data_IF_881235831568
#
_entry.id   IF_881235831568
#
_cell.length_a   1.000
_cell.length_b   1.000
_cell.length_c   1.000
_cell.angle_alpha   90.00
_cell.angle_beta   90.00
_cell.angle_gamma   90.00
#
_symmetry.space_group_name_H-M   'P 1'
#
loop_
_entity.id
_entity.type
_entity.pdbx_description
1 polymer ?
#
# COMPACT_ATOMS: atom_id res chain seq x y z
N UNK A 1 15.78 24.89 -9.81
CA UNK A 1 16.54 23.74 -9.92
C UNK A 1 17.21 22.96 -11.16
N UNK A 2 17.05 23.21 -12.00
CA UNK A 2 18.09 22.55 -13.60
C UNK A 2 19.43 22.42 -13.35
N UNK A 3 20.07 23.35 -12.31
CA UNK A 3 21.43 23.20 -12.12
C UNK A 3 21.81 22.40 -11.28
N UNK A 4 21.22 21.73 -10.47
CA UNK A 4 21.42 20.74 -9.72
C UNK A 4 21.00 19.58 -9.94
N UNK A 5 20.25 19.29 -11.21
CA UNK A 5 19.72 17.69 -11.51
C UNK A 5 20.50 17.15 -11.72
N UNK A 6 21.83 17.41 -12.60
CA UNK A 6 23.35 16.56 -12.67
C UNK A 6 23.29 15.97 -11.76
N UNK A 7 23.42 16.79 -10.51
CA UNK A 7 24.21 16.15 -9.49
C UNK A 7 23.53 15.20 -8.50
N UNK A 8 22.06 15.42 -8.50
CA UNK A 8 21.45 14.68 -7.73
C UNK A 8 20.88 13.34 -8.53
N UNK A 9 20.69 13.48 -10.10
CA UNK A 9 21.08 12.43 -10.80
C UNK A 9 22.04 11.66 -10.61
N UNK A 10 23.28 12.02 -10.36
CA UNK A 10 24.52 11.34 -10.24
C UNK A 10 24.39 10.44 -9.07
N UNK A 11 24.12 11.11 -7.61
CA UNK A 11 24.06 10.55 -6.42
C UNK A 11 22.83 9.70 -6.07
N UNK A 12 21.99 9.80 -7.33
CA UNK A 12 20.39 9.04 -7.52
C UNK A 12 21.37 7.44 -7.77
N UNK A 13 21.74 7.72 -8.78
CA UNK A 13 22.99 6.34 -9.47
C UNK A 13 23.84 5.39 -8.81
N UNK A 14 24.28 6.70 -7.78
CA UNK A 14 25.62 6.05 -7.04
C UNK A 14 24.68 5.40 -5.60
N UNK A 15 23.38 5.68 -5.49
CA UNK A 15 22.71 4.94 -4.59
C UNK A 15 22.66 3.55 -5.31
N UNK A 16 22.17 3.33 -6.52
CA UNK A 16 21.88 1.94 -7.20
C UNK A 16 23.17 1.27 -6.72
N UNK A 17 24.45 1.36 -7.03
CA UNK A 17 25.21 0.47 -6.75
C UNK A 17 24.92 -0.25 -5.06
N UNK A 18 24.24 0.03 -4.16
CA UNK A 18 23.86 -0.44 -3.24
C UNK A 18 22.90 -1.49 -3.55
N UNK A 19 21.94 -1.17 -4.08
CA UNK A 19 20.61 -1.96 -4.89
C UNK A 19 21.45 -3.23 -5.41
N UNK A 20 22.31 -3.16 -6.34
CA UNK A 20 23.18 -4.05 -6.93
C UNK A 20 24.04 -4.86 -6.46
N UNK A 21 24.52 -4.24 -4.70
CA UNK A 21 25.32 -5.42 -3.63
C UNK A 21 24.46 -6.14 -3.39
N UNK A 22 23.00 -6.29 -3.14
CA UNK A 22 22.42 -7.36 -2.37
C UNK A 22 21.82 -8.20 -3.31
N UNK A 23 21.71 -7.49 -4.50
CA UNK A 23 20.78 -8.06 -5.64
C UNK A 23 22.30 -9.55 -6.20
N UNK A 24 23.43 -9.14 -5.75
CA UNK A 24 24.16 -9.97 -5.87
C UNK A 24 24.57 -11.17 -5.03
N UNK A 25 24.30 -10.84 -3.82
CA UNK A 25 23.85 -12.03 -2.29
C UNK A 25 22.56 -12.04 -1.55
N UNK A 26 21.71 -11.95 -2.24
CA UNK A 26 20.23 -11.55 -1.58
C UNK A 26 19.76 -12.49 -0.54
N UNK A 27 20.71 -13.58 -0.19
CA UNK A 27 20.68 -15.02 0.81
C UNK A 27 21.41 -14.15 1.76
N UNK A 28 22.58 -13.48 1.46
CA UNK A 28 23.07 -13.17 3.07
C UNK A 28 22.82 -11.72 2.93
N UNK A 29 22.23 -10.99 2.56
CA UNK A 29 21.21 -9.65 2.84
C UNK A 29 20.32 -9.77 3.56
N UNK A 30 19.03 -10.74 3.61
CA UNK A 30 18.37 -11.49 3.97
C UNK A 30 18.88 -12.30 5.90
N UNK A 31 19.60 -12.51 5.70
CA UNK A 31 20.14 -13.39 6.69
C UNK A 31 20.81 -12.11 7.45
N UNK A 32 21.46 -11.10 7.17
CA UNK A 32 22.26 -10.23 7.84
C UNK A 32 20.86 -9.33 8.07
N UNK A 33 19.71 -8.85 7.90
CA UNK A 33 18.70 -8.20 8.27
C UNK A 33 17.73 -9.13 9.56
N UNK A 34 17.95 -10.47 9.37
CA UNK A 34 17.51 -11.47 9.97
C UNK A 34 17.83 -11.19 11.99
N UNK A 35 19.26 -11.49 11.31
CA UNK A 35 20.34 -11.25 12.51
C UNK A 35 20.43 -9.95 13.36
N UNK A 36 20.17 -9.05 12.64
CA UNK A 36 20.39 -7.38 12.90
C UNK A 36 18.77 -7.25 13.61
N UNK A 37 17.77 -7.59 13.27
CA UNK A 37 16.03 -7.48 13.29
C UNK A 37 15.99 -8.46 15.02
N UNK A 38 16.78 -9.66 15.47
CA UNK A 38 16.99 -10.09 16.35
C UNK A 38 17.71 -9.95 17.69
N UNK A 39 18.89 -9.06 17.20
CA UNK A 39 19.49 -8.60 17.84
C UNK A 39 18.90 -7.28 18.58
N UNK A 40 18.45 -6.33 17.87
CA UNK A 40 17.73 -5.17 18.50
C UNK A 40 16.10 -5.72 18.76
N UNK A 41 15.63 -7.16 18.69
CA UNK A 41 14.28 -7.09 19.21
C UNK A 41 14.50 -8.10 21.06
N UNK A 42 15.78 -8.83 21.01
CA UNK A 42 16.30 -9.33 22.31
C UNK A 42 15.74 -9.23 23.13
N UNK A 43 15.91 -7.97 23.47
CA UNK A 43 15.34 -6.84 24.98
C UNK A 43 13.53 -6.53 25.11
N UNK A 44 13.08 -7.05 24.08
CA UNK A 44 11.75 -6.81 23.96
C UNK A 44 10.93 -7.80 24.70
N UNK A 45 9.98 -7.70 25.04
CA UNK A 45 8.74 -8.45 25.93
C UNK A 45 8.72 -9.90 24.90
N UNK A 46 8.05 -9.34 23.22
CA UNK A 46 8.01 -10.40 22.52
C UNK A 46 9.54 -11.10 22.61
N UNK A 47 10.39 -10.88 22.18
CA UNK A 47 12.33 -11.58 22.07
C UNK A 47 12.47 -11.89 23.23
N UNK A 48 11.77 -11.87 24.75
CA UNK A 48 12.25 -12.72 25.69
C UNK A 48 11.22 -13.62 25.69
N UNK A 49 10.08 -13.52 25.46
CA UNK A 49 8.49 -14.50 24.92
C UNK A 49 9.31 -15.59 23.97
N UNK A 50 9.65 -15.80 23.12
CA UNK A 50 10.38 -16.66 22.19
C UNK A 50 12.07 -16.59 21.92
N UNK A 51 12.92 -15.73 23.01
CA UNK A 51 14.02 -16.55 23.57
C UNK A 51 15.00 -16.13 22.35
N UNK A 52 14.91 -14.62 21.76
CA UNK A 52 15.16 -14.07 20.52
C UNK A 52 17.21 -14.34 21.02
N UNK A 53 17.44 -14.31 22.41
CA UNK A 53 18.86 -14.33 22.59
C UNK A 53 19.51 -15.63 22.77
N UNK A 54 18.91 -16.55 22.41
CA UNK A 54 19.36 -18.47 21.65
C UNK A 54 19.22 -18.82 20.00
N UNK A 55 18.57 -17.24 19.26
CA UNK A 55 18.41 -17.28 17.99
C UNK A 55 19.59 -17.06 17.07
N UNK A 56 20.19 -18.29 16.48
CA UNK A 56 21.50 -18.17 15.64
C UNK A 56 21.18 -18.27 13.89
N UNK A 57 19.87 -18.57 13.97
CA UNK A 57 19.83 -19.15 12.58
C UNK A 57 18.42 -19.06 12.25
N UNK A 58 17.88 -19.22 10.96
CA UNK A 58 16.27 -18.90 10.39
C UNK A 58 15.64 -20.44 11.14
N UNK A 59 16.31 -21.53 11.34
CA UNK A 59 16.06 -22.46 11.63
C UNK A 59 15.61 -22.66 12.63
N UNK A 60 16.15 -22.10 13.86
CA UNK A 60 15.35 -21.90 15.04
C UNK A 60 14.56 -20.34 15.44
N UNK A 61 14.57 -19.78 14.61
CA UNK A 61 13.95 -18.66 14.50
C UNK A 61 12.34 -19.18 14.24
N UNK A 62 12.49 -19.71 12.68
CA UNK A 62 11.22 -20.80 12.65
C UNK A 62 10.33 -21.70 13.72
N UNK A 63 11.38 -22.24 14.58
CA UNK A 63 10.84 -23.20 15.62
C UNK A 63 10.36 -22.22 17.02
N UNK A 64 10.89 -21.45 16.89
CA UNK A 64 10.56 -20.33 18.21
C UNK A 64 9.23 -19.65 18.36
N UNK A 65 8.92 -18.71 16.98
CA UNK A 65 8.34 -17.68 16.73
C UNK A 65 6.99 -18.50 15.48
N UNK A 66 6.25 -18.05 16.46
CA UNK A 66 4.55 -18.95 15.26
C UNK A 66 4.60 -17.57 13.98
N UNK A 67 3.95 -18.43 13.26
CA UNK A 67 3.39 -17.27 12.44
C UNK A 67 2.58 -16.33 12.90
N UNK A 68 1.93 -15.22 12.92
CA UNK A 68 1.36 -14.63 13.13
C UNK A 68 -0.03 -13.65 12.88
N UNK A 69 -0.83 -13.96 12.89
CA UNK A 69 -1.90 -12.86 12.36
C UNK A 69 -1.84 -11.38 12.98
N UNK A 70 -3.05 -10.65 12.75
CA UNK A 70 -3.08 -9.51 13.55
C UNK A 70 -3.31 -9.68 14.83
N UNK A 71 -4.67 -10.43 15.29
CA UNK A 71 -4.84 -10.85 15.91
C UNK A 71 -4.01 -10.93 17.37
N UNK A 72 -3.20 -12.00 17.34
CA UNK A 72 -1.73 -12.54 17.64
C UNK A 72 -0.92 -11.39 18.23
N UNK A 73 -0.71 -10.16 17.48
CA UNK A 73 -0.44 -9.58 17.40
C UNK A 73 -0.76 -7.91 18.37
N UNK A 74 -2.05 -7.99 18.43
CA UNK A 74 -2.91 -6.95 18.73
C UNK A 74 -2.54 -6.53 20.59
N UNK A 75 -2.81 -7.89 21.43
CA UNK A 75 -2.15 -7.54 22.75
C UNK A 75 -0.96 -6.48 22.98
N UNK A 76 -0.20 -6.93 22.41
CA UNK A 76 1.12 -6.36 22.38
C UNK A 76 1.44 -4.80 21.52
N UNK A 77 0.46 -4.81 20.77
CA UNK A 77 0.28 -3.14 20.09
C UNK A 77 -0.45 -2.77 20.73
N UNK A 78 -2.00 -3.08 21.64
CA UNK A 78 -2.24 -1.86 22.35
C UNK A 78 -1.50 -1.89 23.63
N UNK A 79 -0.43 -2.77 24.15
CA UNK A 79 0.49 -1.92 24.97
C UNK A 79 1.31 -1.25 24.54
N UNK A 80 1.67 -1.13 23.39
CA UNK A 80 2.61 -0.23 23.00
C UNK A 80 1.92 1.58 22.48
N UNK A 81 0.40 1.14 22.13
CA UNK A 81 -0.53 1.83 21.96
C UNK A 81 -0.79 2.93 23.87
N UNK A 82 -1.03 2.34 24.79
CA UNK A 82 -0.71 2.99 25.73
C UNK A 82 0.47 3.58 26.15
N UNK A 83 1.83 3.68 25.72
CA UNK A 83 3.19 3.89 25.83
C UNK A 83 4.20 3.30 26.29
N UNK A 84 3.54 1.53 26.15
CA UNK A 84 4.63 0.91 27.51
C UNK A 84 5.99 0.84 26.43
N UNK A 85 7.03 0.82 26.90
CA UNK A 85 8.16 0.32 26.04
C UNK A 85 8.98 -1.05 26.20
N UNK A 86 9.89 -1.19 24.84
CA UNK A 86 10.29 -2.78 25.14
C UNK A 86 9.63 -3.35 24.82
N UNK A 87 8.20 -3.51 24.13
CA UNK A 87 7.36 -4.58 23.77
C UNK A 87 7.21 -5.16 22.43
N UNK A 88 7.42 -4.27 21.74
CA UNK A 88 7.45 -5.27 20.08
C UNK A 88 9.05 -4.89 19.50
N UNK A 89 9.16 -3.79 19.76
CA UNK A 89 10.58 -2.91 19.24
C UNK A 89 11.42 -2.14 20.41
N UNK A 90 12.66 -1.93 20.36
CA UNK A 90 13.79 -1.72 21.47
C UNK A 90 13.61 -0.17 21.00
N UNK A 91 13.11 0.57 20.25
CA UNK A 91 12.95 1.91 20.26
C UNK A 91 11.40 2.16 20.79
N UNK A 92 11.17 3.32 21.09
CA UNK A 92 9.98 4.12 20.82
C UNK A 92 8.77 3.91 19.43
N UNK A 93 7.87 3.42 20.13
CA UNK A 93 6.91 3.50 18.64
C UNK A 93 5.92 4.72 18.82
N UNK A 94 5.70 5.90 18.23
CA UNK A 94 5.32 7.26 18.44
C UNK A 94 3.99 6.83 17.11
N UNK A 95 4.17 6.19 16.18
CA UNK A 95 3.35 6.13 15.01
C UNK A 95 2.52 4.76 14.81
N UNK A 96 1.61 4.99 14.22
CA UNK A 96 0.66 3.90 13.48
C UNK A 96 0.24 3.93 12.53
N UNK A 97 0.30 3.01 11.47
CA UNK A 97 -0.40 3.41 10.43
C UNK A 97 -1.70 2.38 10.27
N UNK A 98 -2.91 3.43 10.24
CA UNK A 98 -3.97 3.20 10.53
C UNK A 98 -4.63 1.71 9.09
N UNK A 99 -4.71 0.69 9.05
CA UNK A 99 -5.08 0.44 7.47
C UNK A 99 -6.47 -0.32 8.02
N UNK A 100 -7.50 -0.79 6.83
CA UNK A 100 -8.48 -1.60 7.00
C UNK A 100 -8.49 -2.99 7.47
N UNK A 101 -9.16 -2.76 8.35
CA UNK A 101 -9.22 -4.32 9.35
C UNK A 101 -9.83 -5.46 8.57
N UNK A 102 -9.71 -6.69 8.63
CA UNK A 102 -9.98 -7.62 8.16
C UNK A 102 -11.10 -8.88 8.87
N UNK A 103 -11.41 -8.87 9.90
CA UNK A 103 -11.82 -9.90 10.47
C UNK A 103 -12.97 -9.15 11.74
N UNK A 104 -12.59 -8.43 12.55
CA UNK A 104 -13.54 -7.82 13.59
C UNK A 104 -13.67 -6.74 13.95
N UNK A 105 -12.58 -6.05 13.81
CA UNK A 105 -12.59 -4.67 13.97
C UNK A 105 -12.44 -3.69 12.84
N UNK A 106 -12.81 -2.68 12.32
CA UNK A 106 -12.90 -1.69 11.20
C UNK A 106 -11.46 -1.55 11.08
N UNK A 107 -10.04 -1.71 11.74
CA UNK A 107 -9.36 -1.14 11.11
C UNK A 107 -8.00 -1.73 12.02
N UNK A 108 -6.83 -1.87 11.54
CA UNK A 108 -5.85 -2.07 11.75
C UNK A 108 -4.88 -1.24 12.31
N UNK A 109 -3.82 -1.29 13.55
CA UNK A 109 -2.77 -0.20 13.81
C UNK A 109 -1.65 -0.43 13.90
N UNK A 110 -1.02 -0.53 12.39
CA UNK A 110 0.70 -0.76 12.21
C UNK A 110 1.64 -0.47 12.71
N UNK A 111 2.37 -0.72 14.02
CA UNK A 111 3.32 -0.04 15.06
C UNK A 111 4.60 0.44 13.42
N UNK A 112 4.50 1.41 13.30
CA UNK A 112 5.72 2.43 12.93
C UNK A 112 6.80 2.93 13.80
N UNK A 113 7.67 2.03 13.82
CA UNK A 113 9.46 2.76 14.30
C UNK A 113 9.87 3.64 13.34
N UNK A 114 10.64 4.72 14.32
CA UNK A 114 11.61 5.72 13.51
C UNK A 114 12.29 4.67 12.39
N UNK A 115 12.95 3.84 12.70
CA UNK A 115 13.75 2.73 12.07
C UNK A 115 13.03 2.28 10.61
N UNK A 116 11.37 1.75 11.14
CA UNK A 116 10.86 1.68 9.55
C UNK A 116 10.42 2.77 8.60
N UNK A 117 9.97 4.15 9.95
CA UNK A 117 10.05 5.13 8.72
C UNK A 117 11.02 5.40 7.61
N UNK A 118 12.46 5.63 8.61
CA UNK A 118 13.38 6.11 7.61
C UNK A 118 14.11 4.68 7.21
N UNK A 119 14.71 3.67 7.47
CA UNK A 119 15.77 2.90 6.58
C UNK A 119 14.34 1.65 6.14
N UNK A 120 13.01 1.90 5.67
CA UNK A 120 12.16 0.67 5.16
C UNK A 120 11.33 1.81 4.02
N UNK A 121 10.45 2.73 4.12
CA UNK A 121 9.28 3.88 3.77
C UNK A 121 10.24 4.88 2.91
N UNK A 122 10.84 5.41 3.99
CA UNK A 122 11.88 6.50 2.88
C UNK A 122 13.00 6.35 2.08
N UNK A 123 13.45 5.09 2.97
CA UNK A 123 14.76 4.57 1.84
C UNK A 123 14.67 3.51 0.67
N UNK A 124 13.07 2.83 0.69
CA UNK A 124 12.27 1.94 -0.61
C UNK A 124 11.99 3.44 -1.58
N UNK A 125 11.66 4.84 -0.92
CA UNK A 125 10.92 6.00 -1.77
C UNK A 125 12.25 6.44 -2.45
N UNK A 126 13.42 6.60 -1.95
CA UNK A 126 14.90 6.53 -2.10
C UNK A 126 15.31 5.50 -3.30
N UNK A 127 15.12 4.52 -3.15
CA UNK A 127 15.55 3.69 -4.13
C UNK A 127 14.35 3.36 -5.20
N UNK A 128 13.44 4.08 -5.33
CA UNK A 128 12.65 4.05 -6.57
C UNK A 128 13.11 5.30 -7.84
N UNK A 129 13.44 6.34 -7.06
CA UNK A 129 14.22 7.48 -7.74
C UNK A 129 15.37 7.28 -8.36
N UNK A 130 16.18 6.15 -7.74
CA UNK A 130 17.39 5.58 -7.83
C UNK A 130 17.64 4.73 -8.86
N UNK A 131 16.20 3.68 -8.64
CA UNK A 131 16.36 2.98 -9.95
C UNK A 131 16.06 3.88 -11.65
N UNK A 132 15.08 4.34 -11.01
CA UNK A 132 14.56 5.53 -12.23
C UNK A 132 15.55 6.23 -12.82
N UNK A 133 16.61 6.76 -12.52
CA UNK A 133 17.89 7.80 -13.00
C UNK A 133 18.91 6.29 -12.91
N UNK A 134 18.76 5.03 -12.49
CA UNK A 134 19.21 4.25 -13.07
C UNK A 134 18.69 3.96 -14.63
N UNK A 135 17.46 3.95 -15.04
CA UNK A 135 17.07 3.25 -16.02
C UNK A 135 17.01 4.80 -16.77
N UNK A 136 16.80 5.69 -16.39
CA UNK A 136 17.18 7.25 -17.94
C UNK A 136 17.81 7.77 -16.89
N UNK A 137 19.23 8.30 -17.35
CA UNK A 137 20.34 8.82 -16.51
C UNK A 137 20.04 10.37 -17.03
N UNK A 138 19.62 10.62 -18.14
CA UNK A 138 19.23 12.22 -18.54
C UNK A 138 17.78 12.70 -18.40
N UNK A 139 17.10 11.91 -17.50
CA UNK A 139 15.86 12.46 -16.97
C UNK A 139 15.77 14.06 -16.03
N UNK A 140 14.75 14.58 -16.48
CA UNK A 140 14.88 15.80 -16.38
C UNK A 140 13.89 15.78 -15.07
N UNK A 141 13.41 14.70 -14.38
CA UNK A 141 12.16 14.57 -13.68
C UNK A 141 12.32 15.54 -12.29
N UNK A 142 13.39 15.63 -11.55
CA UNK A 142 14.02 16.59 -10.66
C UNK A 142 14.04 17.96 -10.84
N UNK A 143 13.63 18.03 -11.63
CA UNK A 143 13.59 19.83 -12.55
C UNK A 143 12.30 20.52 -12.13
N UNK A 144 11.42 19.75 -11.80
CA UNK A 144 10.33 19.88 -11.32
C UNK A 144 10.03 19.72 -10.15
N UNK A 145 8.35 19.47 -9.83
CA UNK A 145 7.95 19.31 -8.53
C UNK A 145 7.19 17.50 -8.62
N UNK A 146 7.42 17.05 -7.49
CA UNK A 146 6.05 15.74 -7.60
C UNK A 146 4.79 16.04 -6.81
N UNK A 147 4.34 15.61 -7.69
CA UNK A 147 2.59 15.79 -7.23
C UNK A 147 2.43 14.54 -6.23
N UNK A 148 2.34 14.48 -5.14
CA UNK A 148 1.82 13.52 -3.95
C UNK A 148 0.15 13.61 -3.12
N UNK A 149 -0.32 12.64 -4.17
CA UNK A 149 -2.23 12.31 -3.26
C UNK A 149 -2.08 11.31 -2.56
N UNK A 150 -2.18 12.16 -0.84
CA UNK A 150 -2.29 11.43 0.12
C UNK A 150 -3.51 11.25 0.72
N UNK A 151 -3.44 9.48 1.30
CA UNK A 151 -4.84 8.96 1.98
C UNK A 151 -5.43 10.43 2.52
N UNK A 152 -6.73 9.68 2.40
CA UNK A 152 -8.34 10.32 3.04
C UNK A 152 -8.17 10.38 5.13
N UNK A 153 -7.16 10.55 5.48
CA UNK A 153 -7.50 10.16 6.82
C UNK A 153 -6.50 11.41 7.57
N UNK A 154 -6.52 12.44 8.32
CA UNK A 154 -5.72 12.77 9.53
C UNK A 154 -4.53 12.11 10.06
N UNK A 155 -3.85 12.97 10.79
CA UNK A 155 -3.05 12.17 11.91
C UNK A 155 -3.79 12.70 13.09
N UNK A 156 -4.28 11.77 13.88
CA UNK A 156 -4.93 11.52 15.16
C UNK A 156 -4.15 11.51 16.55
N UNK A 157 -3.70 12.04 17.76
CA UNK A 157 -3.46 11.48 18.92
C UNK A 157 -4.16 10.19 19.42
N UNK A 158 -3.08 9.68 19.96
CA UNK A 158 -3.96 8.60 20.77
C UNK A 158 -3.83 8.83 22.24
N UNK A 159 -2.47 9.07 22.32
CA UNK A 159 -2.02 9.60 24.05
C UNK A 159 -0.56 10.22 23.80
N UNK A 160 -0.43 11.42 24.11
CA UNK A 160 1.12 12.39 24.77
C UNK A 160 1.37 12.38 23.59
N UNK A 161 2.70 11.65 22.77
CA UNK A 161 3.23 11.56 21.71
C UNK A 161 2.73 10.48 20.46
N UNK A 162 2.18 9.49 20.65
CA UNK A 162 1.70 8.75 20.08
C UNK A 162 0.17 9.14 18.93
N UNK A 163 0.54 9.02 18.13
CA UNK A 163 -0.52 9.20 16.91
C UNK A 163 -0.88 8.01 16.03
N UNK A 164 -1.75 8.44 15.34
CA UNK A 164 -2.44 7.38 13.81
C UNK A 164 -2.84 7.89 12.73
N UNK A 165 -2.49 7.25 11.51
CA UNK A 165 -2.89 7.93 10.46
C UNK A 165 -3.38 7.10 9.23
N UNK A 166 -3.55 7.07 8.39
CA UNK A 166 -2.92 6.52 6.72
C UNK A 166 -1.58 6.75 6.71
N UNK A 167 -0.63 5.39 6.60
CA UNK A 167 0.26 5.19 6.14
C UNK A 167 0.85 6.65 5.36
N UNK A 168 0.16 7.08 4.01
CA UNK A 168 0.98 8.33 3.62
C UNK A 168 0.87 9.74 4.48
N UNK A 169 -0.21 10.00 5.73
CA UNK A 169 -0.33 10.94 5.94
C UNK A 169 0.93 10.91 6.99
N UNK A 170 1.11 10.09 7.37
CA UNK A 170 2.70 9.54 8.71
C UNK A 170 3.91 10.10 7.88
N UNK A 171 3.61 9.61 6.61
CA UNK A 171 5.09 9.87 6.22
C UNK A 171 5.12 11.15 5.64
N UNK A 172 4.11 11.62 5.32
CA UNK A 172 4.26 13.20 4.90
C UNK A 172 4.63 13.96 6.22
N UNK A 173 3.71 13.92 7.78
CA UNK A 173 4.07 14.52 8.34
C UNK A 173 5.56 14.09 8.82
N UNK A 174 6.64 13.15 8.93
CA UNK A 174 8.05 12.62 9.37
C UNK A 174 8.27 12.97 8.02
N UNK A 175 8.26 13.33 7.32
CA UNK A 175 9.37 13.63 5.87
C UNK A 175 10.01 14.90 6.46
N UNK A 176 11.28 14.71 6.18
CA UNK A 176 12.51 16.37 5.78
C UNK A 176 12.13 17.45 5.19
N UNK A 177 11.92 18.68 6.24
CA UNK A 177 11.80 19.75 5.90
C UNK A 177 11.64 20.45 4.15
N UNK A 178 13.32 19.88 3.77
CA UNK A 178 13.58 20.18 2.36
C UNK A 178 12.24 19.97 1.32
N UNK A 179 11.77 18.36 1.62
CA UNK A 179 10.66 17.77 1.13
C UNK A 179 9.90 18.95 0.14
N UNK A 180 9.19 19.61 1.15
CA UNK A 180 8.18 20.52 0.58
C UNK A 180 9.08 21.05 -0.41
N UNK A 181 10.03 21.67 -0.96
CA UNK A 181 10.93 22.33 -2.21
C UNK A 181 10.30 20.88 -3.39
N UNK A 182 10.14 20.47 -3.51
CA UNK A 182 10.55 19.17 -4.75
C UNK A 182 8.88 18.44 -4.50
N UNK A 183 7.89 18.91 -3.35
CA UNK A 183 6.55 17.62 -3.88
C UNK A 183 5.41 19.55 -4.10
N UNK A 184 4.40 18.48 -3.87
CA UNK A 184 3.44 19.19 -4.19
C UNK A 184 2.37 18.41 -3.56
N UNK A 185 1.07 18.59 -3.05
CA UNK A 185 0.67 20.52 -2.66
C UNK A 185 1.52 20.43 -1.60
N UNK A 186 1.19 21.84 -0.69
CA UNK A 186 1.50 21.79 0.62
C UNK A 186 0.99 20.99 1.65
N UNK A 187 1.44 20.83 2.73
CA UNK A 187 0.98 19.23 4.01
C UNK A 187 -0.53 19.58 4.28
N UNK A 188 -0.82 21.12 4.29
CA UNK A 188 -2.36 21.22 4.48
C UNK A 188 -3.33 20.96 3.60
N UNK A 189 -3.28 20.84 2.05
CA UNK A 189 -3.90 20.26 2.02
C UNK A 189 -3.66 18.84 1.62
N UNK A 190 -2.69 18.60 1.68
CA UNK A 190 -2.58 16.95 0.99
C UNK A 190 -2.63 16.50 2.53
N UNK A 191 -2.93 16.79 3.80
CA UNK A 191 -3.98 15.99 4.86
C UNK A 191 -5.23 16.38 5.30
N UNK A 192 -6.33 17.24 4.25
CA UNK A 192 -7.44 17.22 3.71
C UNK A 192 -7.99 15.97 4.66
N UNK A 193 -9.23 16.15 5.10
CA UNK A 193 -9.90 14.85 5.46
C UNK A 193 -11.25 14.84 4.19
N UNK A 194 -11.59 15.56 3.79
CA UNK A 194 -12.88 16.29 3.12
C UNK A 194 -12.27 15.76 1.41
N UNK A 195 -12.67 14.87 0.68
CA UNK A 195 -12.10 14.60 -0.66
C UNK A 195 -12.37 15.46 -1.41
N UNK A 196 -13.80 15.95 -1.76
CA UNK A 196 -14.50 16.79 -2.81
C UNK A 196 -14.00 18.42 -2.55
N UNK A 197 -13.08 18.74 -1.29
CA UNK A 197 -12.26 20.25 -1.39
C UNK A 197 -11.19 19.69 -1.32
N UNK A 198 -10.59 18.29 -1.15
CA UNK A 198 -9.41 18.20 -0.87
C UNK A 198 -9.01 18.21 -2.91
N UNK A 199 -9.36 17.16 -2.96
CA UNK A 199 -9.18 17.44 -4.70
C UNK A 199 -9.28 18.71 -5.69
N UNK A 200 -10.59 19.39 -5.34
CA UNK A 200 -10.49 20.89 -5.76
C UNK A 200 -9.27 21.64 -5.67
N UNK A 201 -9.02 21.82 -4.06
CA UNK A 201 -7.64 22.46 -3.92
C UNK A 201 -6.38 21.45 -4.18
N UNK A 202 -6.07 20.65 -4.17
CA UNK A 202 -5.09 19.94 -5.12
C UNK A 202 -5.03 20.68 -6.58
N UNK A 203 -6.38 19.83 -7.10
CA UNK A 203 -6.33 20.69 -9.00
C UNK A 203 -5.97 21.85 -8.75
N UNK A 204 -6.58 22.99 -8.42
CA UNK A 204 -5.72 24.55 -8.62
C UNK A 204 -5.10 24.54 -7.85
N UNK A 205 -4.41 24.30 -6.65
CA UNK A 205 -2.72 24.51 -6.25
C UNK A 205 -1.99 24.16 -7.34
N UNK A 206 -2.07 23.37 -7.87
CA UNK A 206 -0.89 22.12 -8.97
C UNK A 206 -1.28 22.24 -9.93
N UNK A 207 -2.02 23.31 -10.82
CA UNK A 207 -2.00 23.49 -12.44
C UNK A 207 -1.32 24.45 -12.74
N UNK A 208 -0.48 25.22 -11.82
CA UNK A 208 0.80 26.49 -12.26
C UNK A 208 2.19 25.82 -11.99
N UNK A 209 1.76 24.37 -11.07
CA UNK A 209 3.13 24.20 -10.48
C UNK A 209 4.05 23.28 -12.33
N UNK A 210 5.22 23.37 -11.86
CA UNK A 210 6.29 22.77 -13.05
C UNK A 210 6.11 21.08 -12.41
N UNK A 211 4.74 20.23 -12.89
CA UNK A 211 4.65 19.24 -12.13
C UNK A 211 5.37 18.26 -13.15
N UNK A 212 6.19 17.17 -12.61
CA UNK A 212 7.32 16.71 -13.41
C UNK A 212 6.70 14.91 -13.01
N UNK A 213 6.40 14.52 -11.67
CA UNK A 213 5.79 13.49 -11.61
C UNK A 213 4.67 13.26 -10.79
N UNK A 214 3.84 12.41 -10.91
CA UNK A 214 2.91 11.90 -9.76
C UNK A 214 3.24 10.50 -8.90
N UNK A 215 2.73 11.12 -7.87
CA UNK A 215 2.76 9.69 -7.07
C UNK A 215 1.32 9.14 -6.12
N UNK A 216 0.60 8.25 -6.53
CA UNK A 216 -0.85 8.09 -5.99
C UNK A 216 -1.22 7.09 -6.55
N UNK A 217 -2.41 5.95 -6.12
CA UNK A 217 -3.16 5.35 -6.32
C UNK A 217 -4.15 5.88 -7.85
N UNK A 218 -4.18 4.51 -8.18
CA UNK A 218 -4.85 4.89 -10.21
C UNK A 218 -5.88 5.85 -9.90
N UNK A 219 -6.97 5.00 -8.68
CA UNK A 219 -8.68 6.02 -8.66
C UNK A 219 -8.53 7.16 -8.71
N UNK A 220 -7.81 7.33 -7.68
CA UNK A 220 -8.10 8.98 -7.11
C UNK A 220 -6.87 9.66 -7.92
N UNK A 221 -6.01 9.61 -8.66
CA UNK A 221 -5.01 9.90 -9.46
C UNK A 221 -5.97 10.64 -10.67
N UNK A 222 -6.80 9.56 -11.22
CA UNK A 222 -7.90 9.43 -12.32
C UNK A 222 -8.35 10.28 -12.11
N UNK A 223 -9.57 10.78 -10.74
CA UNK A 223 -10.35 11.58 -10.33
C UNK A 223 -9.83 13.23 -10.46
N UNK A 224 -8.43 13.13 -10.10
CA UNK A 224 -7.93 14.64 -9.77
C UNK A 224 -7.14 15.10 -11.24
N UNK A 225 -6.91 13.96 -11.97
CA UNK A 225 -6.36 14.56 -13.66
C UNK A 225 -7.54 15.02 -14.34
N UNK A 226 -8.67 14.32 -14.18
CA UNK A 226 -9.59 14.62 -14.59
C UNK A 226 -10.94 15.99 -14.80
N UNK A 227 -10.64 15.92 -13.08
CA UNK A 227 -10.98 17.62 -12.66
C UNK A 227 -9.28 18.94 -12.84
N UNK A 228 -8.66 18.65 -13.11
CA UNK A 228 -7.70 19.77 -13.53
C UNK A 228 -7.55 19.92 -15.28
N UNK A 229 -8.30 19.20 -15.62
CA UNK A 229 -8.70 18.85 -17.29
C UNK A 229 -9.75 19.84 -17.51
N UNK A 230 -10.97 19.64 -16.83
CA UNK A 230 -11.88 20.76 -16.77
C UNK A 230 -12.05 22.18 -15.86
N UNK A 231 -11.11 22.14 -15.63
CA UNK A 231 -10.60 23.35 -14.71
C UNK A 231 -9.78 24.38 -15.77
N UNK A 232 -9.30 23.69 -16.34
CA UNK A 232 -8.11 24.23 -17.55
C UNK A 232 -8.77 24.10 -18.62
N UNK A 233 -9.48 23.66 -19.44
CA UNK A 233 -10.23 23.37 -20.21
C UNK A 233 -9.08 22.66 -21.72
N UNK A 234 -7.64 22.60 -21.19
CA UNK A 234 -6.92 21.46 -21.63
C UNK A 234 -7.59 19.87 -22.12
N UNK A 235 -7.30 19.49 -23.39
CA UNK A 235 -7.37 17.97 -23.36
C UNK A 235 -6.34 17.17 -22.73
N UNK A 236 -5.51 17.26 -22.91
CA UNK A 236 -4.27 16.57 -22.22
C UNK A 236 -3.57 17.24 -20.95
N UNK A 237 -3.40 16.22 -20.16
CA UNK A 237 -1.66 16.59 -19.11
C UNK A 237 -0.38 17.36 -19.50
N UNK A 238 -0.02 17.34 -20.77
CA UNK A 238 0.91 17.34 -21.30
C UNK A 238 0.69 18.65 -21.73
N UNK A 239 -0.66 19.24 -22.22
CA UNK A 239 -0.96 20.40 -22.29
C UNK A 239 -1.31 21.92 -20.87
N UNK A 240 -1.13 20.93 -19.97
CA UNK A 240 -0.84 21.58 -18.51
C UNK A 240 0.27 21.07 -17.62
N UNK A 241 0.94 20.30 -17.78
CA UNK A 241 2.41 20.19 -17.23
C UNK A 241 3.24 19.15 -18.75
N UNK A 242 3.67 20.28 -19.27
CA UNK A 242 4.66 19.97 -20.29
C UNK A 242 5.60 18.81 -20.37
N UNK A 243 6.29 19.43 -18.93
CA UNK A 243 7.82 18.64 -18.73
C UNK A 243 7.16 17.00 -18.02
N UNK A 244 5.75 17.15 -17.64
CA UNK A 244 5.58 15.81 -16.84
C UNK A 244 5.54 14.44 -17.70
N UNK A 245 6.85 13.74 -16.28
CA UNK A 245 7.45 12.62 -17.10
C UNK A 245 7.24 11.17 -16.50
N UNK A 246 6.52 11.29 -15.34
CA UNK A 246 6.46 9.73 -14.59
C UNK A 246 5.15 9.48 -13.66
N UNK A 247 4.79 8.57 -13.85
CA UNK A 247 3.55 8.15 -12.61
C UNK A 247 4.31 6.69 -11.73
N UNK A 248 4.14 7.19 -10.93
CA UNK A 248 4.65 6.06 -9.76
C UNK A 248 3.10 5.82 -9.37
N UNK A 249 2.50 4.43 -9.21
CA UNK A 249 1.48 3.90 -8.86
C UNK A 249 1.43 2.62 -8.70
N UNK A 250 0.34 2.38 -7.59
CA UNK A 250 0.55 0.73 -6.60
C UNK A 250 -0.78 0.97 -5.90
N UNK A 251 -1.26 0.03 -5.16
CA UNK A 251 -2.34 -0.09 -4.09
C UNK A 251 -3.55 -1.17 -4.35
N UNK A 252 -3.35 -1.34 -6.12
CA UNK A 252 -4.52 -1.67 -6.95
C UNK A 252 -3.97 -1.94 -8.41
N UNK A 253 -4.80 -2.71 -8.76
CA UNK A 253 -3.82 -3.30 -10.06
C UNK A 253 -3.78 -1.99 -10.65
N UNK A 254 -2.63 -1.57 -12.29
CA UNK A 254 -2.88 -0.75 -13.05
C UNK A 254 -3.79 -0.74 -14.23
N UNK A 255 -3.82 -2.25 -14.87
CA UNK A 255 -4.11 -2.65 -15.68
C UNK A 255 -5.57 -2.29 -16.65
N UNK A 256 -6.49 -2.26 -15.93
CA UNK A 256 -7.83 -2.02 -16.02
C UNK A 256 -7.61 0.29 -16.50
N UNK A 257 -7.05 0.86 -15.84
CA UNK A 257 -6.56 2.07 -15.60
C UNK A 257 -5.48 2.75 -17.26
N UNK A 258 -4.81 1.76 -17.21
CA UNK A 258 -3.46 2.04 -18.21
C UNK A 258 -4.31 2.66 -19.49
N UNK A 259 -4.90 2.33 -20.21
CA UNK A 259 -5.89 2.89 -21.73
C UNK A 259 -5.98 4.13 -21.71
N UNK A 260 -6.70 4.43 -20.19
CA UNK A 260 -7.24 5.86 -20.00
C UNK A 260 -6.27 6.71 -19.80
N UNK A 261 -5.00 6.46 -18.83
CA UNK A 261 -4.19 7.15 -18.22
C UNK A 261 -3.18 7.75 -19.60
N UNK A 262 -3.22 6.65 -20.63
CA UNK A 262 -2.24 7.33 -21.61
C UNK A 262 -3.25 8.22 -22.58
N UNK A 263 -4.71 8.13 -22.61
CA UNK A 263 -5.60 9.01 -23.54
C UNK A 263 -5.50 10.15 -22.83
N UNK A 264 -5.29 10.38 -21.26
CA UNK A 264 -5.36 11.44 -20.41
C UNK A 264 -4.08 12.41 -20.28
N UNK A 265 -3.00 11.60 -20.44
CA UNK A 265 -1.79 12.19 -20.19
C UNK A 265 -1.54 12.96 -21.71
N UNK A 266 -1.96 12.10 -23.10
CA UNK A 266 -1.84 12.90 -24.66
C UNK A 266 -0.38 12.85 -24.68
N UNK A 267 0.32 11.81 -24.04
CA UNK A 267 2.08 11.65 -24.40
C UNK A 267 2.94 11.17 -24.07
N UNK A 268 4.36 11.22 -24.26
CA UNK A 268 5.22 10.08 -23.74
C UNK A 268 5.18 10.05 -21.83
N UNK A 269 5.15 9.06 -21.29
CA UNK A 269 5.06 8.78 -20.26
C UNK A 269 5.56 7.52 -19.26
N UNK A 270 6.31 7.93 -18.69
CA UNK A 270 6.72 6.29 -17.89
C UNK A 270 5.61 5.86 -16.99
N UNK A 271 5.55 4.78 -16.20
CA UNK A 271 4.48 4.14 -15.38
C UNK A 271 5.59 3.33 -14.34
N UNK A 272 5.76 3.68 -13.17
CA UNK A 272 6.19 2.52 -12.37
C UNK A 272 5.66 1.96 -11.09
N UNK A 273 5.39 0.70 -11.41
CA UNK A 273 4.83 -0.02 -10.15
C UNK A 273 5.80 0.12 -8.91
N UNK A 274 5.22 0.42 -7.75
CA UNK A 274 5.85 0.33 -6.45
C UNK A 274 4.71 -0.99 -5.58
N UNK A 275 5.42 -1.71 -4.65
CA UNK A 275 4.29 -2.56 -3.63
C UNK A 275 4.79 -1.60 -2.03
N UNK A 276 4.18 -1.26 -1.75
CA UNK A 276 4.02 -0.59 -0.55
C UNK A 276 2.88 -0.65 0.30
N UNK A 277 2.87 -1.05 1.36
CA UNK A 277 1.69 -1.34 2.68
C UNK A 277 1.96 -0.46 3.94
N UNK A 278 1.32 -0.68 4.84
CA UNK A 278 0.97 -0.10 6.20
C UNK A 278 2.70 -1.05 6.75
N UNK A 279 2.93 -2.33 6.53
CA UNK A 279 3.84 -3.25 6.89
C UNK A 279 5.25 -2.78 6.63
N UNK A 280 5.48 -2.00 5.39
CA UNK A 280 6.21 -1.76 4.98
C UNK A 280 6.94 -1.54 3.16
N UNK A 281 7.53 -0.87 2.88
CA UNK A 281 7.30 -0.92 1.65
C UNK A 281 8.21 -2.23 0.47
N UNK A 282 7.88 -2.84 0.06
CA UNK A 282 8.15 -4.68 -0.70
C UNK A 282 9.23 -4.52 -1.21
N UNK A 283 8.85 -3.24 -2.69
CA UNK A 283 9.60 -3.72 -4.18
C UNK A 283 9.17 -2.68 -5.23
N UNK A 284 9.96 -2.62 -5.90
CA UNK A 284 9.53 -1.19 -6.60
C UNK A 284 9.94 -2.21 -8.17
N UNK A 285 9.20 -1.80 -9.53
CA UNK A 285 9.59 -1.78 -10.69
C UNK A 285 10.99 -1.09 -11.00
N UNK A 286 11.94 -2.22 -11.21
CA UNK A 286 13.46 -1.46 -11.95
C UNK A 286 13.76 -1.61 -13.41
N UNK A 287 12.66 -1.83 -14.04
CA UNK A 287 12.31 -1.87 -15.27
C UNK A 287 10.75 -2.05 -15.87
N UNK A 288 11.04 -0.47 -16.74
CA UNK A 288 9.74 -0.12 -17.32
C UNK A 288 9.49 -0.59 -17.74
N UNK A 289 9.97 -1.38 -19.09
CA UNK A 289 9.01 -2.24 -19.72
C UNK A 289 8.69 -3.66 -19.78
N UNK A 290 9.28 -4.12 -18.42
CA UNK A 290 8.94 -5.25 -18.12
C UNK A 290 8.19 -5.76 -17.15
N UNK A 291 7.55 -6.62 -17.05
CA UNK A 291 6.36 -7.08 -15.36
C UNK A 291 7.15 -7.45 -14.33
N UNK A 292 6.49 -6.69 -13.56
CA UNK A 292 7.32 -7.39 -11.63
C UNK A 292 8.16 -6.45 -11.28
N UNK A 293 8.17 -6.53 -9.96
CA UNK A 293 8.92 -5.37 -9.30
C UNK A 293 9.96 -5.98 -7.95
N UNK A 294 11.02 -5.71 -8.35
CA UNK A 294 12.20 -6.00 -7.82
C UNK A 294 12.00 -5.90 -6.27
N UNK A 295 12.10 -7.12 -5.29
CA UNK A 295 12.14 -7.37 -4.22
C UNK A 295 13.64 -6.88 -3.42
N UNK A 296 12.98 -5.27 -2.63
CA UNK A 296 13.80 -5.37 -1.43
C UNK A 296 14.43 -6.08 -0.34
N UNK A 297 15.21 -6.24 -0.22
CA UNK A 297 15.82 -7.43 0.35
C UNK A 297 16.91 -6.73 1.61
N UNK A 298 17.03 -6.09 1.56
CA UNK A 298 18.12 -5.01 2.98
C UNK A 298 17.63 -3.44 3.63
N UNK A 299 15.94 -3.83 3.78
CA UNK A 299 15.47 -2.46 3.81
C UNK A 299 14.90 -3.10 5.38
N UNK A 300 15.18 -3.48 6.05
CA UNK A 300 14.98 -4.21 7.93
C UNK A 300 13.61 -4.24 7.48
N UNK A 301 13.56 -5.48 6.13
CA UNK A 301 12.26 -6.56 6.17
C UNK A 301 13.33 -8.01 5.82
N UNK A 302 12.92 -9.07 6.98
CA UNK A 302 12.95 -10.31 6.85
C UNK A 302 11.63 -11.03 6.02
N UNK A 303 11.97 -11.51 4.98
CA UNK A 303 11.17 -12.23 4.11
C UNK A 303 10.58 -13.58 4.24
N UNK A 304 9.73 -14.41 4.76
CA UNK A 304 9.61 -15.68 4.31
C UNK A 304 8.10 -16.33 3.68
N UNK A 305 8.08 -17.16 2.55
CA UNK A 305 7.23 -17.21 1.60
C UNK A 305 6.24 -18.14 1.78
N UNK A 306 5.05 -18.16 2.32
CA UNK A 306 4.05 -19.62 2.74
C UNK A 306 3.48 -19.79 1.28
N UNK A 307 3.53 -20.78 0.38
CA UNK A 307 2.65 -21.85 -0.04
C UNK A 307 1.14 -21.69 -0.30
N UNK A 308 0.51 -21.08 -0.61
CA UNK A 308 -0.95 -20.76 -0.90
C UNK A 308 -1.32 -21.99 -0.37
N UNK A 309 -1.42 -23.11 -0.49
CA UNK A 309 -1.82 -24.63 -0.05
C UNK A 309 -1.45 -24.34 0.96
N UNK A 310 -0.34 -23.98 1.89
CA UNK A 310 -0.20 -24.08 3.22
C UNK A 310 -1.23 -23.49 4.12
N UNK A 311 -1.68 -22.35 3.78
CA UNK A 311 -2.54 -21.59 4.18
C UNK A 311 -3.72 -22.31 4.94
N UNK A 312 -4.01 -22.22 6.26
CA UNK A 312 -5.31 -23.01 7.17
C UNK A 312 -5.01 -24.40 7.51
N UNK A 313 -3.56 -24.86 7.49
CA UNK A 313 -3.03 -25.86 7.80
C UNK A 313 -3.19 -25.77 9.19
N UNK A 314 -3.16 -26.75 10.10
CA UNK A 314 -2.61 -26.74 11.78
C UNK A 314 -1.44 -26.19 11.35
N UNK A 315 -0.06 -26.69 11.26
CA UNK A 315 1.14 -25.96 10.89
C UNK A 315 1.58 -26.06 9.76
N UNK A 316 1.30 -24.42 9.11
CA UNK A 316 1.68 -23.74 7.66
C UNK A 316 2.99 -24.04 7.40
N UNK A 317 3.49 -23.94 6.60
CA UNK A 317 4.86 -23.92 6.24
C UNK A 317 5.45 -23.23 5.29
N UNK A 318 6.43 -22.13 5.79
CA UNK A 318 7.25 -21.63 5.34
C UNK A 318 8.27 -21.59 4.43
N UNK A 319 9.00 -20.79 3.41
CA UNK A 319 10.15 -21.04 2.92
C UNK A 319 11.21 -19.89 2.77
N UNK A 320 12.33 -19.95 2.62
CA UNK A 320 13.04 -18.57 1.98
C UNK A 320 13.16 -18.72 0.78
N UNK A 321 13.49 -17.22 0.92
CA UNK A 321 13.75 -16.99 -1.09
C UNK A 321 14.79 -18.17 -1.82
N UNK A 322 15.39 -18.90 -0.87
CA UNK A 322 16.64 -19.68 -2.16
C UNK A 322 15.27 -20.98 -2.37
N UNK A 323 14.09 -21.03 -2.05
CA UNK A 323 13.52 -21.98 -2.34
C UNK A 323 12.22 -21.83 -3.12
N UNK A 324 12.05 -20.09 -3.44
CA UNK A 324 10.82 -19.88 -4.32
C UNK A 324 10.69 -20.71 -6.13
N UNK A 325 9.72 -20.71 -6.28
CA UNK A 325 9.69 -20.68 -7.39
C UNK A 325 8.75 -20.42 -8.38
N UNK A 326 9.38 -19.69 -9.76
CA UNK A 326 8.72 -19.22 -10.75
C UNK A 326 7.24 -19.72 -10.67
N UNK A 327 6.26 -18.65 -10.82
CA UNK A 327 4.86 -18.71 -11.44
C UNK A 327 4.26 -19.19 -10.08
N UNK A 328 4.63 -19.49 -9.19
CA UNK A 328 3.82 -20.25 -7.69
C UNK A 328 3.20 -19.05 -6.98
N UNK A 329 2.56 -19.38 -6.59
CA UNK A 329 1.55 -17.79 -5.19
C UNK A 329 1.92 -18.36 -3.88
N UNK A 330 2.37 -17.23 -3.13
CA UNK A 330 2.84 -17.09 -2.10
C UNK A 330 2.17 -15.97 -1.42
N UNK A 331 2.12 -16.55 -0.20
CA UNK A 331 1.56 -15.79 0.96
C UNK A 331 3.16 -15.43 1.33
N UNK A 332 3.08 -13.48 1.90
CA UNK A 332 4.40 -13.07 2.44
C UNK A 332 4.03 -13.17 4.03
N UNK A 333 5.00 -13.48 4.74
CA UNK A 333 5.17 -13.35 5.84
C UNK A 333 6.46 -12.75 6.23
N UNK A 334 6.13 -11.83 6.90
CA UNK A 334 7.58 -10.85 7.55
C UNK A 334 7.82 -10.32 8.92
N UNK A 335 8.76 -10.42 8.91
CA UNK A 335 9.87 -9.76 10.21
C UNK A 335 10.08 -8.19 9.91
N UNK A 336 9.98 -7.30 10.62
CA UNK A 336 10.16 -6.16 10.71
C UNK A 336 10.93 -4.74 11.45
N UNK A 337 11.73 -4.17 11.46
CA UNK A 337 12.26 -3.17 12.41
C UNK A 337 11.18 -2.07 12.75
N UNK A 338 9.94 -2.34 12.38
CA UNK A 338 8.57 -1.70 13.03
C UNK A 338 8.36 -3.02 14.01
N UNK A 339 9.00 -4.18 13.90
CA UNK A 339 8.26 -4.66 15.77
C UNK A 339 7.39 -5.62 14.87
N UNK A 340 6.78 -6.29 13.96
CA UNK A 340 6.35 -7.49 13.36
C UNK A 340 7.15 -8.59 13.36
N UNK A 341 6.86 -9.48 13.82
CA UNK A 341 7.55 -11.20 13.83
C UNK A 341 6.64 -11.51 13.46
N UNK A 342 7.18 -12.40 12.34
CA UNK A 342 6.65 -13.38 11.32
C UNK A 342 5.28 -13.15 10.89
N UNK A 343 4.59 -11.56 11.06
CA UNK A 343 3.28 -11.29 10.67
C UNK A 343 3.14 -12.03 9.28
N UNK A 344 2.01 -12.60 9.10
CA UNK A 344 1.02 -12.67 7.71
C UNK A 344 0.53 -11.64 7.15
N UNK A 345 0.92 -11.14 6.24
CA UNK A 345 0.35 -9.46 5.28
C UNK A 345 -0.67 -10.24 5.17
N UNK A 346 -0.90 -11.02 4.34
CA UNK A 346 -2.28 -11.71 3.39
C UNK A 346 -2.05 -11.32 2.47
N UNK A 347 -1.33 -10.89 1.80
CA UNK A 347 -1.04 -10.15 0.51
C UNK A 347 -0.47 -11.46 -0.19
N UNK A 348 -0.74 -11.86 -1.50
CA UNK A 348 -0.21 -13.15 -2.38
C UNK A 348 0.76 -12.53 -3.54
N UNK A 349 1.86 -13.37 -3.69
CA UNK A 349 2.62 -12.66 -4.59
C UNK A 349 3.29 -13.80 -5.36
N UNK A 350 3.70 -13.67 -6.66
CA UNK A 350 4.23 -14.62 -7.48
C UNK A 350 5.71 -14.52 -7.94
N UNK A 351 6.70 -14.95 -8.17
CA UNK A 351 7.47 -14.95 -8.16
C UNK A 351 8.09 -14.77 -9.98
N UNK A 352 8.64 -14.06 -10.57
CA UNK A 352 8.72 -13.43 -12.40
C UNK A 352 10.42 -13.63 -12.42
N UNK A 353 10.93 -13.39 -12.01
CA UNK A 353 11.93 -14.38 -12.01
C UNK A 353 12.84 -14.10 -10.53
N UNK A 354 13.93 -15.03 -10.71
CA UNK A 354 14.97 -15.31 -9.06
C UNK A 354 15.82 -15.12 -9.78
N UNK A 355 16.65 -14.25 -10.31
CA UNK A 355 17.94 -13.56 -10.32
C UNK A 355 17.73 -12.25 -11.37
N UNK A 356 17.53 -10.94 -10.87
CA UNK A 356 17.16 -10.59 -9.56
C UNK A 356 15.87 -11.15 -9.12
N UNK A 357 15.50 -11.54 -8.15
CA UNK A 357 13.98 -11.27 -7.04
C UNK A 357 13.23 -10.49 -7.37
N UNK A 358 12.41 -10.86 -8.58
CA UNK A 358 11.24 -9.72 -9.06
C UNK A 358 9.54 -10.29 -8.93
N UNK A 359 8.71 -9.97 -7.94
CA UNK A 359 7.49 -10.21 -7.95
C UNK A 359 6.52 -9.36 -8.46
N UNK A 360 5.47 -10.12 -8.35
CA UNK A 360 4.35 -9.48 -8.32
C UNK A 360 2.78 -9.67 -7.81
N UNK A 361 2.45 -8.87 -7.60
CA UNK A 361 1.46 -8.66 -6.55
C UNK A 361 -0.04 -9.78 -7.30
N UNK A 362 -0.47 -11.04 -6.35
CA UNK A 362 -1.41 -11.96 -7.45
C UNK A 362 -2.98 -11.96 -6.69
N UNK A 363 -2.81 -11.78 -5.78
CA UNK A 363 -4.22 -11.24 -5.08
C UNK A 363 -4.05 -11.16 -3.40
N UNK A 364 -4.81 -11.74 -2.69
CA UNK A 364 -5.09 -11.76 -1.42
C UNK A 364 -5.55 -13.37 -0.58
N UNK A 365 -5.04 -13.79 0.36
CA UNK A 365 -5.03 -15.23 0.96
C UNK A 365 -6.89 -15.16 1.13
N UNK A 366 -7.39 -14.22 1.56
CA UNK A 366 -9.13 -14.69 1.85
C UNK A 366 -9.53 -13.48 0.34
N UNK A 367 -10.53 -13.69 -0.47
CA UNK A 367 -11.22 -13.19 -1.23
C UNK A 367 -11.43 -12.21 -1.16
N UNK A 368 -11.34 -11.10 -1.90
CA UNK A 368 -11.74 -9.49 -1.63
C UNK A 368 -12.52 -8.83 -2.40
N UNK A 369 -12.97 -7.81 -2.74
CA UNK A 369 -13.09 -6.93 -3.86
C UNK A 369 -11.87 -5.26 -3.73
N UNK A 370 -11.29 -5.05 -4.49
CA UNK A 370 -10.38 -4.23 -4.38
C UNK A 370 -9.79 -3.61 -5.39
N UNK A 371 -10.73 -3.12 -6.42
CA UNK A 371 -10.77 -2.37 -7.23
C UNK A 371 -10.15 -1.11 -7.68
N UNK A 372 -10.89 -0.32 -6.35
CA UNK A 372 -10.87 1.22 -6.30
C UNK A 372 -10.05 1.11 -4.63
N UNK A 373 -9.63 0.41 -3.82
CA UNK A 373 -8.82 0.83 -2.81
C UNK A 373 -9.74 0.42 -2.01
N UNK A 374 -11.28 0.05 -1.79
CA UNK A 374 -12.24 -0.40 -0.92
C UNK A 374 -11.85 -1.67 0.23
N UNK A 375 -10.81 -2.19 -0.72
CA UNK A 375 -10.85 -3.72 0.19
C UNK A 375 -11.79 -4.50 0.92
N UNK A 376 -12.61 -4.70 0.22
CA UNK A 376 -14.21 -5.40 0.36
C UNK A 376 -13.57 -6.90 0.29
N UNK A 377 -13.41 -7.10 2.10
CA UNK A 377 -13.73 -8.64 1.63
C UNK A 377 -14.91 -9.45 2.30
N UNK A 378 -14.44 -10.92 1.60
CA UNK A 378 -15.99 -12.05 1.72
C UNK A 378 -16.80 -11.45 3.32
N UNK A 379 -16.09 -11.18 4.34
CA UNK A 379 -16.85 -11.47 5.03
C UNK A 379 -17.21 -9.92 5.53
N UNK A 380 -16.90 -8.98 5.24
CA UNK A 380 -17.81 -7.29 4.84
C UNK A 380 -19.20 -7.83 4.09
N UNK A 381 -19.08 -8.40 2.77
CA UNK A 381 -19.78 -8.68 1.94
C UNK A 381 -21.14 -9.74 2.46
N UNK A 382 -20.59 -10.65 3.16
CA UNK A 382 -21.73 -11.37 3.85
C UNK A 382 -22.53 -10.81 4.64
N UNK A 383 -21.73 -10.02 5.40
CA UNK A 383 -22.21 -9.32 6.33
C UNK A 383 -23.23 -8.21 6.24
N UNK A 384 -23.04 -7.31 5.31
CA UNK A 384 -23.65 -6.19 4.60
C UNK A 384 -25.18 -6.90 3.95
N UNK A 385 -24.96 -8.15 3.26
CA UNK A 385 -26.02 -8.92 2.22
C UNK A 385 -26.97 -9.17 3.03
N UNK A 386 -26.59 -10.20 3.91
CA UNK A 386 -27.46 -10.85 5.20
C UNK A 386 -28.00 -9.61 5.94
N UNK A 387 -27.34 -8.61 6.80
CA UNK A 387 -28.22 -7.30 7.32
C UNK A 387 -28.94 -7.07 6.12
N UNK A 388 -28.97 -6.66 5.02
CA UNK A 388 -29.79 -6.26 4.37
C UNK A 388 -31.09 -7.25 3.95
N UNK A 389 -30.65 -8.35 3.41
CA UNK A 389 -32.29 -9.34 3.52
C UNK A 389 -32.69 -9.03 5.02
N UNK A 390 -32.32 -9.43 6.09
CA UNK A 390 -32.51 -9.29 7.14
C UNK A 390 -33.78 -8.50 7.26
N UNK A 391 -33.30 -6.95 7.10
CA UNK A 391 -34.08 -5.99 7.19
C UNK A 391 -35.19 -5.62 6.19
N UNK A 392 -35.03 -5.87 4.90
CA UNK A 392 -35.95 -6.22 4.03
C UNK A 392 -36.78 -7.25 3.86
N UNK A 393 -36.93 -8.76 4.59
CA UNK A 393 -37.63 -9.63 5.39
C UNK A 393 -37.39 -10.34 3.45
N UNK A 394 -35.73 -10.16 2.82
CA UNK A 394 -35.68 -11.12 1.91
C UNK A 394 -35.10 -12.44 2.11
N UNK A 395 -34.56 -13.63 1.28
CA UNK A 395 -34.28 -14.89 1.67
C UNK A 395 -33.68 -14.79 0.10
N UNK A 396 -31.68 -14.56 0.05
CA UNK A 396 -30.77 -15.11 -0.76
C UNK A 396 -30.54 -16.70 -0.32
N UNK A 397 -29.90 -16.69 -1.49
CA UNK A 397 -29.27 -18.81 -1.51
C UNK A 397 -28.31 -18.21 -2.22
N UNK A 398 -27.42 -17.84 -2.81
CA UNK A 398 -26.32 -17.53 -3.51
C UNK A 398 -25.89 -15.98 -3.76
N UNK A 399 -24.46 -15.31 -3.78
CA UNK A 399 -24.05 -14.12 -4.43
C UNK A 399 -23.09 -14.84 -4.76
N UNK A 400 -22.15 -13.44 -6.26
CA UNK A 400 -20.94 -12.99 -5.92
C UNK A 400 -20.84 -11.74 -6.63
N UNK A 401 -19.87 -10.71 -6.42
CA UNK A 401 -19.84 -9.54 -6.57
C UNK A 401 -18.48 -9.48 -7.21
N UNK A 402 -18.57 -8.27 -8.05
CA UNK A 402 -17.58 -7.98 -9.08
C UNK A 402 -17.17 -6.63 -9.52
N UNK A 403 -16.26 -5.90 -9.75
CA UNK A 403 -15.85 -4.87 -9.62
C UNK A 403 -16.20 -4.21 -11.54
N UNK A 404 -16.93 -3.35 -11.63
CA UNK A 404 -17.46 -2.64 -12.98
C UNK A 404 -16.00 -1.27 -12.56
N UNK A 405 -14.94 -1.35 -13.66
CA UNK A 405 -14.20 -0.09 -13.57
C UNK A 405 -14.61 1.08 -14.36
N UNK A 406 -14.00 2.35 -13.64
CA UNK A 406 -13.95 3.55 -14.14
C UNK A 406 -13.79 4.03 -15.45
N UNK A 407 -14.76 4.65 -16.20
CA UNK A 407 -14.99 4.73 -17.41
C UNK A 407 -15.23 5.96 -17.85
N UNK A 408 -15.32 7.02 -18.78
CA UNK A 408 -15.61 8.22 -19.50
C UNK A 408 -16.75 8.01 -19.15
N UNK A 409 -18.02 7.05 -18.54
CA UNK A 409 -19.52 6.87 -18.77
C UNK A 409 -19.93 7.57 -17.05
N UNK A 410 -18.53 7.43 -15.84
CA UNK A 410 -19.08 7.34 -14.96
C UNK A 410 -18.05 6.95 -13.69
N UNK A 411 -18.22 7.04 -12.15
CA UNK A 411 -17.49 6.27 -11.63
C UNK A 411 -17.31 4.70 -11.80
N UNK A 412 -16.56 4.00 -11.22
CA UNK A 412 -16.71 2.57 -10.44
C UNK A 412 -18.03 2.19 -9.79
N UNK A 413 -18.09 1.16 -9.73
CA UNK A 413 -19.33 0.30 -9.15
C UNK A 413 -18.69 -1.09 -8.70
N UNK A 414 -20.12 -1.64 -8.11
CA UNK A 414 -19.40 -3.08 -7.88
C UNK A 414 -21.03 -3.93 -8.79
N UNK A 415 -20.83 -4.92 -9.48
CA UNK A 415 -22.40 -5.91 -9.59
C UNK A 415 -22.19 -6.76 -8.92
N UNK A 416 -23.36 -7.17 -8.18
CA UNK A 416 -23.55 -7.89 -7.66
C UNK A 416 -24.80 -8.70 -8.14
N UNK A 417 -24.34 -9.97 -8.42
CA UNK A 417 -25.16 -11.35 -8.91
C UNK A 417 -25.50 -11.87 -8.04
N UNK A 418 -27.36 -11.85 -7.60
CA UNK A 418 -27.66 -13.08 -6.49
C UNK A 418 -29.37 -13.01 -6.80
N UNK A 419 -28.22 -14.87 -6.56
CA UNK A 419 -29.91 -15.65 -6.33
C UNK A 419 -30.59 -15.88 -4.93
N UNK A 420 -32.19 -15.09 -5.48
CA UNK A 420 -33.19 -14.67 -4.30
C UNK A 420 -34.03 -15.69 -4.30
N UNK A 421 -34.48 -16.68 -3.27
CA UNK A 421 -35.25 -17.22 -2.69
C UNK A 421 -36.90 -16.53 -3.64
N UNK A 422 -37.02 -15.24 -2.97
CA UNK A 422 -37.54 -14.41 -3.05
C UNK A 422 -37.46 -13.25 -3.44
N UNK A 423 -37.31 -12.73 -5.05
CA UNK A 423 -37.03 -11.21 -5.13
C UNK A 423 -37.98 -10.17 -4.52
N UNK A 424 -36.73 -9.08 -3.96
CA UNK A 424 -37.02 -8.29 -3.43
C UNK A 424 -38.47 -7.25 -3.88
N UNK A 425 -39.08 -6.94 -3.79
CA UNK A 425 -40.20 -6.12 -4.77
C UNK A 425 -39.94 -4.88 -4.77
N UNK A 426 -38.78 -3.84 -4.55
CA UNK A 426 -38.27 -2.54 -4.97
C UNK A 426 -36.66 -3.14 -5.05
N UNK A 427 -36.08 -3.37 -6.10
CA UNK A 427 -34.35 -3.53 -6.03
C UNK A 427 -33.45 -2.19 -5.76
N UNK A 428 -34.29 -1.32 -6.10
CA UNK A 428 -33.82 0.07 -5.48
C UNK A 428 -33.09 -0.02 -4.41
N UNK A 429 -34.81 -0.02 -3.44
CA UNK A 429 -33.86 -0.09 -1.75
C UNK A 429 -33.58 -1.10 -1.43
N UNK A 430 -33.42 -2.50 -2.24
CA UNK A 430 -32.43 -3.26 -1.67
C UNK A 430 -31.38 -2.94 -1.87
N UNK A 431 -30.78 -2.01 -3.09
CA UNK A 431 -29.17 -1.54 -3.56
C UNK A 431 -28.81 -0.91 -2.90
N UNK A 432 -29.79 0.34 -1.68
CA UNK A 432 -28.94 1.56 -1.42
C UNK A 432 -29.01 1.14 0.17
N UNK A 433 -30.32 0.14 0.31
CA UNK A 433 -29.74 -0.49 1.89
C UNK A 433 -28.12 -1.58 1.99
N UNK A 434 -28.12 -2.07 0.93
CA UNK A 434 -26.62 -2.66 0.49
C UNK A 434 -25.85 -2.02 0.84
N UNK A 435 -25.99 -0.86 0.40
CA UNK A 435 -25.23 0.34 0.27
C UNK A 435 -24.62 0.57 1.21
N UNK A 436 -25.51 1.25 1.90
CA UNK A 436 -25.56 1.43 3.37
C UNK A 436 -24.65 0.74 4.49
N UNK A 437 -25.03 -0.54 4.52
CA UNK A 437 -24.79 -2.13 5.02
C UNK A 437 -23.23 -2.31 5.33
N UNK A 438 -22.79 -1.69 3.29
CA UNK A 438 -21.22 -1.96 3.03
C UNK A 438 -20.41 -1.08 3.39
N UNK A 439 -20.88 0.27 3.47
CA UNK A 439 -20.32 1.35 4.38
C UNK A 439 -20.47 1.54 5.48
N UNK A 440 -21.42 0.64 6.30
CA UNK A 440 -21.22 0.47 7.79
C UNK A 440 -20.38 -0.71 8.42
N UNK A 441 -19.85 -1.35 7.55
CA UNK A 441 -18.72 -2.81 8.17
C UNK A 441 -18.05 -2.17 7.31
N UNK A 442 -17.33 -1.08 6.24
CA UNK A 442 -15.85 -1.40 6.03
C UNK A 442 -16.06 0.53 5.66
N UNK A 443 -14.82 0.80 6.51
CA UNK A 443 -14.61 2.24 6.17
C UNK A 443 -13.58 3.09 4.98
N UNK A 444 -13.16 1.69 4.09
CA UNK A 444 -12.89 2.33 2.62
C UNK A 444 -13.73 2.30 1.87
N UNK A 445 -14.59 1.22 1.51
CA UNK A 445 -16.23 1.50 1.12
C UNK A 445 -16.66 2.51 1.24
N UNK A 446 -17.01 2.63 2.54
CA UNK A 446 -17.30 4.39 2.68
C UNK A 446 -16.85 5.38 2.09
N UNK A 447 -14.99 5.40 2.27
CA UNK A 447 -14.78 6.30 2.14
C UNK A 447 -14.53 6.76 0.27
N UNK A 448 -14.31 5.55 0.07
CA UNK A 448 -14.84 5.38 -1.70
C UNK A 448 -16.18 5.91 -2.57
N UNK A 449 -17.35 5.43 -1.47
CA UNK A 449 -18.84 5.97 -1.82
C UNK A 449 -18.97 7.84 -1.63
N UNK A 450 -18.10 8.27 -1.08
CA UNK A 450 -18.20 9.53 -0.44
C UNK A 450 -18.83 10.55 -1.56
N UNK A 451 -20.23 11.18 -1.65
CA UNK A 451 -20.79 11.34 -3.23
C UNK A 451 -20.39 11.06 -4.32
N UNK A 452 -20.16 9.71 -4.67
CA UNK A 452 -20.29 8.96 -5.84
C UNK A 452 -19.44 9.45 -6.33
N UNK A 453 -17.68 9.76 -5.89
CA UNK A 453 -16.61 10.24 -6.60
C UNK A 453 -16.25 9.04 -7.48
N UNK A 454 -15.88 8.09 -7.00
CA UNK A 454 -14.80 6.61 -7.17
C UNK A 454 -15.90 5.79 -7.08
N UNK A 455 -16.62 5.77 -6.20
CA UNK A 455 -17.46 4.47 -6.23
C UNK A 455 -19.35 4.70 -6.28
N UNK A 456 -19.79 4.38 -7.10
CA UNK A 456 -21.09 4.35 -7.77
C UNK A 456 -21.99 3.53 -6.72
N UNK A 457 -23.47 3.64 -6.62
CA UNK A 457 -24.28 2.11 -6.04
C UNK A 457 -24.26 1.09 -6.47
N UNK A 458 -24.18 0.05 -5.71
CA UNK A 458 -23.44 -1.55 -6.35
C UNK A 458 -24.58 -2.10 -7.15
#
# INVERSE_FOLDING_TARGET
MKIFSPAISRLARLRYWRIEHWVKDPIAAQREVLQDLITHGQYTQIGRKYQFSTIFNIRKFKALVPIQAYEDLKPYIDEVMQGEPDILWNTPIEWFAKSSGTTSDKSKFIPLSQESIEDNHFQGSKDVLSIYYNALPESDLLTGKMLVIGGSHQVHPIKDDIQYGDLSAVLLQNSPIWSGLVRVPELSIALMDEWESKIEMLAQSTIQEPVTSIAGVPTWTMVLLKRILQITGKKTIKEVWPDFELYIHGGVSFTPYQAEFKKIIGGDCNYLEIYNASEGFFAAQDRLDEEGMLLFLDHGIFYEFMPVESYGKENPVTIGLDKVELGKNYAIVISTNGGLWRYLVGDTVQFVTLNPFRIKVSGRLKQYINAFGEELIADNSDKAISVTCASLNVVMKEYTAAPIFMSDKGAGAHEWLIEFENVPSDMHAFTVELDKNLQSVNSDYEAKRYKDIALGLP
#
